data_IF_738770237363
#
_entry.id   IF_738770237363
#
_cell.length_a   1.000
_cell.length_b   1.000
_cell.length_c   1.000
_cell.angle_alpha   90.00
_cell.angle_beta   90.00
_cell.angle_gamma   90.00
#
_symmetry.space_group_name_H-M   'P 1'
#
loop_
_entity.id
_entity.type
_entity.pdbx_description
1 polymer ?
#
# COMPACT_ATOMS: atom_id res chain seq x y z
N UNK A 1 11.31 -20.26 -8.89
CA UNK A 1 11.13 -19.77 -9.89
C UNK A 1 10.68 -18.13 -9.92
N UNK A 2 10.99 -17.56 -11.20
CA UNK A 2 10.40 -15.73 -10.45
C UNK A 2 9.66 -15.32 -11.88
N UNK A 3 8.34 -14.68 -11.44
CA UNK A 3 7.71 -13.76 -12.29
C UNK A 3 7.60 -12.64 -11.95
N UNK A 4 7.17 -11.58 -12.68
CA UNK A 4 6.98 -10.16 -11.96
C UNK A 4 5.93 -9.45 -13.11
N UNK A 5 5.33 -8.09 -12.56
CA UNK A 5 4.45 -7.43 -13.11
C UNK A 5 4.87 -6.06 -12.44
N UNK A 6 4.00 -4.69 -12.99
CA UNK A 6 4.22 -3.95 -12.61
C UNK A 6 3.21 -3.12 -12.44
N UNK A 7 3.08 -2.71 -11.33
CA UNK A 7 1.70 -1.96 -10.37
C UNK A 7 1.83 -1.26 -9.65
N UNK A 8 0.99 -0.16 -8.96
CA UNK A 8 1.40 0.68 -7.73
C UNK A 8 2.82 1.70 -7.94
N UNK A 9 2.98 1.88 -9.14
CA UNK A 9 4.34 2.64 -9.58
C UNK A 9 5.46 1.77 -9.11
N UNK A 10 5.52 0.24 -8.81
CA UNK A 10 6.45 -0.01 -8.80
C UNK A 10 6.68 -1.53 -9.66
N UNK A 11 7.91 -2.35 -9.67
CA UNK A 11 7.83 -3.74 -9.66
C UNK A 11 7.58 -4.36 -8.46
N UNK A 12 6.44 -5.36 -9.05
CA UNK A 12 6.22 -6.60 -8.32
C UNK A 12 6.72 -7.79 -8.51
N UNK A 13 7.89 -8.67 -7.84
CA UNK A 13 8.33 -9.58 -7.70
C UNK A 13 7.77 -10.69 -7.27
N UNK A 14 7.66 -11.93 -7.80
CA UNK A 14 7.25 -13.28 -7.33
C UNK A 14 8.16 -14.50 -7.61
N UNK A 15 8.43 -14.68 -6.61
CA UNK A 15 9.29 -16.11 -6.69
C UNK A 15 8.98 -17.17 -5.49
N UNK A 16 8.54 -18.72 -6.82
CA UNK A 16 7.95 -19.66 -5.50
C UNK A 16 8.76 -21.08 -6.01
N UNK A 17 8.73 -22.09 -5.41
CA UNK A 17 9.96 -23.14 -5.41
C UNK A 17 9.52 -24.02 -6.72
N UNK A 18 8.24 -24.24 -7.04
CA UNK A 18 7.91 -24.64 -8.53
C UNK A 18 7.08 -23.14 -9.44
N UNK A 19 7.28 -23.28 -10.51
CA UNK A 19 6.35 -22.78 -11.60
C UNK A 19 4.64 -21.95 -10.76
N UNK A 20 5.06 -20.94 -11.32
CA UNK A 20 2.99 -20.23 -11.09
C UNK A 20 2.33 -20.93 -12.16
N UNK A 21 1.86 -21.68 -12.23
CA UNK A 21 0.57 -21.56 -13.35
C UNK A 21 0.15 -20.76 -13.99
N UNK A 22 -0.14 -20.97 -15.74
CA UNK A 22 -0.24 -19.08 -16.24
C UNK A 22 -2.05 -18.87 -15.73
N UNK A 23 -3.13 -20.08 -15.24
CA UNK A 23 -4.32 -18.92 -14.91
C UNK A 23 -4.10 -19.06 -13.31
N UNK A 24 -3.48 -19.30 -12.37
CA UNK A 24 -3.25 -18.30 -11.63
C UNK A 24 -2.20 -16.71 -11.83
N UNK A 25 -1.39 -17.09 -12.77
CA UNK A 25 -0.47 -15.81 -13.15
C UNK A 25 -1.53 -14.82 -13.61
N UNK A 26 -2.13 -15.39 -14.53
CA UNK A 26 -3.35 -14.39 -15.06
C UNK A 26 -4.35 -13.65 -14.07
N UNK A 27 -4.85 -14.38 -13.18
CA UNK A 27 -5.70 -13.98 -11.81
C UNK A 27 -4.57 -12.65 -11.19
N UNK A 28 -3.35 -13.17 -10.96
CA UNK A 28 -2.66 -12.38 -10.07
C UNK A 28 -2.27 -11.24 -10.37
N UNK A 29 -1.98 -10.84 -12.02
CA UNK A 29 -2.43 -10.03 -12.88
C UNK A 29 -3.48 -9.10 -12.81
N UNK A 30 -4.66 -10.01 -12.87
CA UNK A 30 -5.81 -9.18 -12.85
C UNK A 30 -6.06 -8.60 -11.89
N UNK A 31 -5.50 -9.07 -10.30
CA UNK A 31 -5.85 -8.36 -9.25
C UNK A 31 -4.89 -7.31 -8.92
N UNK A 32 -3.72 -7.49 -8.91
CA UNK A 32 -2.88 -6.28 -9.21
C UNK A 32 -3.02 -5.16 -10.19
N UNK A 33 -3.67 -5.12 -11.27
CA UNK A 33 -4.47 -4.17 -12.24
C UNK A 33 -6.06 -3.61 -11.58
N UNK A 34 -6.54 -4.50 -10.63
CA UNK A 34 -7.72 -4.30 -9.78
C UNK A 34 -7.21 -2.87 -9.11
N UNK A 35 -6.15 -3.63 -8.22
CA UNK A 35 -5.71 -2.66 -7.09
C UNK A 35 -5.18 -1.16 -7.85
N UNK A 36 -3.99 -1.52 -8.66
CA UNK A 36 -3.62 -0.35 -9.01
C UNK A 36 -4.55 1.02 -9.65
N UNK A 37 -5.96 0.36 -10.11
CA UNK A 37 -7.08 1.22 -10.80
C UNK A 37 -7.61 1.56 -9.21
N UNK A 38 -8.15 1.01 -8.60
CA UNK A 38 -9.46 0.65 -7.12
C UNK A 38 -8.97 1.73 -6.29
N UNK A 39 -7.88 1.26 -6.22
CA UNK A 39 -7.43 1.85 -4.44
C UNK A 39 -6.45 3.12 -5.11
N UNK A 40 -6.26 3.66 -6.08
CA UNK A 40 -5.70 4.95 -6.17
C UNK A 40 -6.18 6.58 -6.20
N UNK A 41 -5.68 7.08 -5.59
CA UNK A 41 -5.87 8.40 -5.41
C UNK A 41 -5.33 9.35 -6.44
N UNK A 42 -5.08 8.70 -7.44
CA UNK A 42 -4.80 9.81 -8.55
C UNK A 42 -5.49 9.36 -9.74
N UNK A 43 -6.37 8.54 -9.69
CA UNK A 43 -7.25 7.88 -10.70
C UNK A 43 -8.51 8.29 -10.18
N UNK A 44 -8.90 9.56 -11.05
CA UNK A 44 -10.66 9.84 -10.42
C UNK A 44 -11.49 9.17 -10.80
N UNK A 45 -10.88 7.97 -10.93
CA UNK A 45 -12.55 7.13 -11.42
C UNK A 45 -12.22 5.76 -10.40
N UNK A 46 -11.33 6.14 -9.64
CA UNK A 46 -11.30 4.60 -8.68
C UNK A 46 -12.01 4.75 -7.68
N UNK A 47 -12.23 3.93 -6.82
CA UNK A 47 -12.99 3.87 -5.29
C UNK A 47 -12.92 4.35 -4.53
N UNK A 48 -11.22 4.72 -4.31
CA UNK A 48 -10.96 5.55 -2.92
C UNK A 48 -11.04 7.16 -3.77
N UNK A 49 -11.36 7.44 -4.89
CA UNK A 49 -11.52 9.19 -5.51
C UNK A 49 -13.26 8.99 -4.99
N UNK A 50 -13.63 8.24 -5.33
CA UNK A 50 -15.21 8.56 -5.13
C UNK A 50 -15.76 8.72 -3.58
N UNK A 51 -14.99 7.88 -2.80
CA UNK A 51 -15.30 8.23 -1.63
C UNK A 51 -14.60 9.00 -0.84
N UNK A 52 -13.44 9.81 -1.48
CA UNK A 52 -12.79 10.99 -0.92
C UNK A 52 -14.00 12.30 -1.86
N UNK A 53 -14.80 12.32 -2.47
CA UNK A 53 -15.35 12.84 -3.04
C UNK A 53 -16.96 12.99 -2.12
N UNK A 54 -17.11 12.16 -1.24
CA UNK A 54 -18.57 11.82 -0.91
C UNK A 54 -18.58 13.07 0.20
N UNK A 55 -20.09 13.41 0.05
CA UNK A 55 -20.33 14.94 1.27
C UNK A 55 -20.32 14.15 3.41
N UNK A 56 -20.32 14.45 4.25
CA UNK A 56 -20.54 14.19 5.15
C UNK A 56 -22.12 13.63 5.26
N UNK A 57 -22.74 12.58 5.82
CA UNK A 57 -23.66 11.58 5.29
C UNK A 57 -24.14 10.96 4.32
N UNK A 58 -23.00 10.87 3.37
CA UNK A 58 -23.43 9.93 2.18
C UNK A 58 -22.54 9.11 2.35
N UNK A 59 -23.38 7.80 1.97
CA UNK A 59 -22.57 6.49 1.61
C UNK A 59 -22.50 5.67 0.08
N UNK A 60 -21.21 5.29 0.05
CA UNK A 60 -20.62 4.50 -1.22
C UNK A 60 -20.60 2.65 -0.75
N UNK A 61 -21.13 1.90 -1.74
CA UNK A 61 -20.90 0.80 -1.60
C UNK A 61 -19.37 0.45 -2.41
N UNK A 62 -18.61 -0.15 -1.68
CA UNK A 62 -17.35 -0.74 -2.74
C UNK A 62 -16.94 -1.78 -2.58
N UNK A 63 -16.13 -1.95 -3.77
CA UNK A 63 -15.83 -3.42 -3.44
C UNK A 63 -15.39 -4.57 -1.68
N UNK A 64 -15.62 -5.85 -1.82
CA UNK A 64 -14.87 -6.44 -0.99
C UNK A 64 -13.48 -6.13 -0.59
N UNK A 65 -12.51 -6.10 -1.42
CA UNK A 65 -11.42 -6.25 -0.78
C UNK A 65 -10.74 -4.49 -0.85
N UNK A 66 -11.89 -3.36 -1.04
CA UNK A 66 -11.29 -2.31 -0.68
C UNK A 66 -12.13 -1.99 0.47
N UNK A 67 -13.32 -2.55 0.90
CA UNK A 67 -14.12 -2.28 2.53
C UNK A 67 -13.46 -2.98 3.19
N UNK A 68 -12.56 -4.34 3.20
CA UNK A 68 -12.01 -5.37 4.32
C UNK A 68 -10.62 -4.23 4.33
N UNK A 69 -9.63 -3.66 3.34
CA UNK A 69 -8.83 -2.92 3.71
C UNK A 69 -8.32 -1.66 4.35
N UNK A 70 -9.96 -1.34 3.84
CA UNK A 70 -10.43 -0.20 5.03
C UNK A 70 -10.64 -0.20 6.44
N UNK A 71 -11.70 -1.14 6.66
CA UNK A 71 -11.79 -1.52 7.76
C UNK A 71 -10.27 -1.85 8.42
N UNK A 72 -9.77 -2.52 8.36
CA UNK A 72 -8.00 -2.54 8.70
C UNK A 72 -7.08 -1.67 8.89
N UNK A 73 -7.26 -0.99 7.91
CA UNK A 73 -6.51 0.54 8.34
C UNK A 73 -7.18 1.59 9.26
N UNK A 74 -8.50 1.38 9.04
CA UNK A 74 -9.19 2.32 10.31
C UNK A 74 -8.59 1.65 11.70
N UNK A 75 -8.60 0.61 11.76
CA UNK A 75 -8.22 -0.30 13.05
C UNK A 75 -7.00 0.16 13.40
N UNK A 76 -6.02 -0.03 12.41
CA UNK A 76 -4.83 0.39 12.63
C UNK A 76 -4.56 1.92 13.15
N UNK A 77 -5.34 2.64 12.10
CA UNK A 77 -5.35 4.10 13.08
C UNK A 77 -5.55 4.15 14.14
N UNK A 78 -6.46 3.34 14.85
CA UNK A 78 -7.18 3.12 16.32
C UNK A 78 -6.27 2.93 17.76
N UNK A 79 -5.43 1.32 16.84
CA UNK A 79 -4.51 0.45 17.28
C UNK A 79 -3.47 1.25 17.80
N UNK A 80 -2.71 1.80 17.12
CA UNK A 80 -1.53 2.95 17.11
C UNK A 80 -1.59 4.28 17.35
N UNK A 81 -2.47 4.08 18.04
CA UNK A 81 -2.65 6.11 18.39
C UNK A 81 -2.72 7.05 17.60
N UNK A 82 -3.22 6.72 16.36
CA UNK A 82 -2.89 7.40 15.52
C UNK A 82 -1.62 8.11 14.63
N UNK A 83 -0.52 6.80 15.18
CA UNK A 83 0.63 7.25 14.73
C UNK A 83 0.48 6.36 13.05
N UNK A 84 -0.15 5.21 12.68
CA UNK A 84 -0.58 4.86 11.60
C UNK A 84 -1.50 6.17 11.05
N UNK A 85 -1.81 6.34 9.93
CA UNK A 85 -3.36 7.14 9.36
C UNK A 85 -3.30 6.76 7.92
N UNK A 86 -4.54 6.34 7.74
CA UNK A 86 -4.84 5.95 5.96
C UNK A 86 -5.46 7.50 5.84
N UNK A 87 -5.70 8.65 6.69
CA UNK A 87 -6.68 9.76 6.05
C UNK A 87 -5.94 10.89 6.09
N UNK A 88 -4.38 10.89 5.94
CA UNK A 88 -3.72 12.02 5.82
C UNK A 88 -3.81 12.90 4.07
N UNK A 89 -4.54 12.37 3.21
CA UNK A 89 -3.94 13.13 2.15
C UNK A 89 -4.24 14.93 1.99
N UNK A 90 -5.46 15.08 2.59
CA UNK A 90 -5.42 16.47 2.73
C UNK A 90 -3.90 16.80 2.75
N UNK A 91 -3.44 16.81 4.35
CA UNK A 91 -2.30 17.16 5.25
C UNK A 91 -0.59 16.64 3.75
N UNK A 92 -0.96 15.44 3.38
CA UNK A 92 -0.06 15.21 2.01
C UNK A 92 -0.04 16.26 0.51
N UNK A 93 -1.43 16.35 0.77
CA UNK A 93 -1.61 17.75 -0.82
C UNK A 93 -0.91 18.89 -0.36
N UNK A 94 -1.29 19.42 1.09
CA UNK A 94 -0.60 20.94 2.19
C UNK A 94 0.51 21.09 1.54
N UNK A 95 1.52 19.57 1.88
CA UNK A 95 2.75 19.04 1.90
C UNK A 95 3.33 19.60 0.28
N UNK A 96 2.12 19.58 -0.41
CA UNK A 96 2.91 19.66 -2.53
C UNK A 96 2.44 18.44 -3.11
N UNK A 97 2.77 16.86 -2.08
CA UNK A 97 1.96 15.72 -2.83
C UNK A 97 0.71 15.83 -3.82
N UNK A 98 0.78 16.11 -4.85
CA UNK A 98 -1.00 16.14 -5.43
C UNK A 98 -1.05 15.27 -6.66
N UNK A 99 0.58 15.25 -6.88
CA UNK A 99 0.67 14.22 -8.39
C UNK A 99 1.03 12.79 -8.26
N UNK A 100 1.01 11.76 -8.84
CA UNK A 100 1.95 11.18 -8.78
C UNK A 100 3.73 11.46 -8.94
N UNK A 101 4.42 10.48 -8.44
CA UNK A 101 5.45 10.36 -8.71
C UNK A 101 6.11 10.06 -10.35
N UNK A 102 7.15 10.65 -10.68
CA UNK A 102 8.31 11.48 -10.09
C UNK A 102 7.65 12.91 -10.19
N UNK A 103 8.23 13.92 -9.50
CA UNK A 103 8.60 15.07 -9.65
C UNK A 103 9.26 15.61 -8.53
N UNK A 104 10.01 16.89 -9.07
CA UNK A 104 11.00 16.80 -7.92
C UNK A 104 11.26 17.92 -6.95
N UNK A 105 9.81 19.07 -7.13
CA UNK A 105 9.57 20.08 -6.63
C UNK A 105 8.12 20.25 -6.61
N UNK A 106 7.48 20.93 -5.29
CA UNK A 106 6.06 20.73 -5.33
C UNK A 106 5.83 22.98 -4.53
N UNK A 107 4.54 22.96 -4.58
CA UNK A 107 4.40 24.01 -3.55
C UNK A 107 3.93 23.71 -2.43
N UNK A 108 4.20 24.07 -1.58
CA UNK A 108 3.38 23.99 -0.03
C UNK A 108 2.36 25.05 0.39
N UNK A 109 1.35 24.33 1.05
CA UNK A 109 -0.29 25.47 1.28
C UNK A 109 -0.10 25.31 2.83
N UNK A 110 -0.69 25.59 3.24
CA UNK A 110 -1.38 25.96 4.84
C UNK A 110 -1.42 24.54 5.36
N UNK A 111 -0.80 24.30 6.63
CA UNK A 111 -0.83 23.00 7.42
C UNK A 111 -2.56 22.61 7.63
N UNK A 112 -2.41 21.88 7.26
CA UNK A 112 -4.00 21.02 7.92
C UNK A 112 -3.69 19.59 8.95
N UNK A 113 -4.86 20.65 9.85
CA UNK A 113 -4.67 19.17 10.94
C UNK A 113 -5.15 17.59 10.70
N UNK A 114 -4.56 16.84 11.01
CA UNK A 114 -4.91 15.29 10.94
C UNK A 114 -6.34 15.31 11.69
N UNK A 115 -7.12 14.13 11.07
CA UNK A 115 -8.37 14.08 11.86
C UNK A 115 -8.45 13.38 13.16
N UNK A 116 -9.05 13.38 13.97
CA UNK A 116 -8.86 12.57 15.53
C UNK A 116 -9.08 11.86 15.90
N UNK A 117 -10.30 11.45 14.17
CA UNK A 117 -11.26 10.60 14.51
C UNK A 117 -11.17 9.62 13.48
N UNK A 118 -11.42 8.65 13.27
CA UNK A 118 -11.61 7.97 11.71
C UNK A 118 -13.02 8.80 11.07
N UNK A 119 -12.74 9.33 10.04
CA UNK A 119 -13.39 9.52 9.21
C UNK A 119 -14.48 9.24 8.19
N UNK A 120 -14.76 7.84 8.31
CA UNK A 120 -15.42 6.89 7.26
C UNK A 120 -15.38 5.62 8.67
N UNK A 121 -17.01 5.32 8.77
CA UNK A 121 -17.54 4.22 9.48
C UNK A 121 -17.79 3.21 7.88
N UNK A 122 -17.30 1.86 8.35
CA UNK A 122 -17.68 0.86 7.35
C UNK A 122 -18.04 -0.29 7.67
N UNK A 123 -19.52 -0.50 6.56
CA UNK A 123 -20.25 -1.67 7.01
C UNK A 123 -20.39 -2.40 6.49
N UNK A 124 -19.94 -3.82 6.40
CA UNK A 124 -19.87 -4.50 4.98
C UNK A 124 -19.32 -3.98 3.97
N UNK A 125 -19.59 -3.62 2.80
CA UNK A 125 -19.08 -3.18 1.70
C UNK A 125 -19.37 -1.40 1.71
N UNK A 126 -20.56 -1.19 2.75
CA UNK A 126 -20.84 0.22 2.83
C UNK A 126 -19.97 1.34 3.58
N UNK A 127 -19.39 2.10 2.65
CA UNK A 127 -18.59 3.39 3.26
C UNK A 127 -18.97 4.54 3.73
N UNK A 128 -19.33 4.86 4.98
CA UNK A 128 -20.26 6.18 5.18
C UNK A 128 -19.52 7.05 5.53
N UNK A 129 -19.42 8.36 5.13
CA UNK A 129 -18.37 10.11 5.33
C UNK A 129 -18.72 10.10 6.35
N UNK A 130 -18.32 10.25 7.72
CA UNK A 130 -18.71 11.11 9.16
C UNK A 130 -18.05 11.90 9.30
N UNK A 131 -17.01 12.19 8.35
CA UNK A 131 -16.12 13.61 8.94
C UNK A 131 -15.34 14.06 8.06
N UNK A 132 -14.31 15.31 8.62
CA UNK A 132 -13.63 15.64 7.74
C UNK A 132 -12.04 14.69 7.82
N UNK A 133 -11.02 14.80 6.16
CA UNK A 133 -10.12 13.62 6.20
C UNK A 133 -10.58 12.98 5.10
N UNK A 134 -9.09 12.30 4.11
CA UNK A 134 -9.72 11.95 3.31
C UNK A 134 -8.63 10.96 3.15
N UNK A 135 -9.00 9.97 2.13
CA UNK A 135 -8.21 8.43 2.66
C UNK A 135 -6.78 8.57 1.23
N UNK A 136 -5.80 7.88 1.82
CA UNK A 136 -4.80 7.94 0.84
C UNK A 136 -3.95 6.76 1.13
N UNK A 137 -4.16 5.33 0.57
CA UNK A 137 -3.82 3.67 0.90
C UNK A 137 -2.01 3.79 0.74
N UNK A 138 -1.38 5.01 0.11
CA UNK A 138 0.40 4.40 0.28
C UNK A 138 0.87 4.11 1.10
N UNK A 139 0.31 4.18 2.34
CA UNK A 139 1.27 3.57 3.61
C UNK A 139 0.87 2.30 3.67
N UNK A 140 -0.54 1.49 3.21
CA UNK A 140 -0.71 0.20 3.23
C UNK A 140 -1.63 -0.22 2.22
N UNK A 141 -1.68 0.42 1.20
CA UNK A 141 -1.88 -0.60 -0.13
C UNK A 141 -1.08 -1.48 -0.66
N UNK A 142 -0.13 -1.47 -0.95
CA UNK A 142 1.20 -2.34 -1.43
C UNK A 142 1.43 -3.47 -0.36
N UNK A 143 1.54 -3.75 0.70
CA UNK A 143 1.58 -4.65 1.55
C UNK A 143 0.65 -5.16 1.68
N UNK A 144 -1.12 -4.84 1.74
CA UNK A 144 -1.93 -5.16 1.65
C UNK A 144 -2.23 -6.50 0.22
N UNK A 145 -1.95 -5.61 -0.60
CA UNK A 145 -1.88 -6.37 -2.12
C UNK A 145 -1.29 -7.68 -1.92
N UNK A 146 -0.45 -7.32 -1.68
CA UNK A 146 1.18 -8.91 -1.38
C UNK A 146 0.76 -9.79 -0.59
N UNK A 147 -0.01 -9.35 0.79
CA UNK A 147 -0.25 -10.01 1.68
C UNK A 147 -1.65 -11.06 1.11
N UNK A 148 -2.43 -10.37 0.04
CA UNK A 148 -3.65 -10.91 -0.56
C UNK A 148 -3.43 -12.16 -1.27
N UNK A 149 -2.23 -11.51 -2.08
CA UNK A 149 -1.20 -12.46 -3.58
C UNK A 149 -0.71 -13.51 -2.81
N UNK A 150 0.13 -13.59 -1.53
CA UNK A 150 0.74 -14.53 -1.00
C UNK A 150 -0.53 -15.16 -0.18
N UNK A 151 -1.73 -14.62 0.74
CA UNK A 151 -2.46 -15.81 1.13
C UNK A 151 -2.93 -17.02 -0.10
N UNK A 152 -2.94 -16.10 -1.26
CA UNK A 152 -3.40 -16.83 -2.22
C UNK A 152 -2.57 -18.16 -2.84
N UNK A 153 -1.52 -17.73 -3.13
CA UNK A 153 0.17 -18.74 -3.33
C UNK A 153 -0.03 -19.79 -2.54
N UNK A 154 0.14 -19.08 -1.21
CA UNK A 154 0.00 -20.52 -0.19
C UNK A 154 -0.69 -21.72 -0.11
N UNK A 155 -1.87 -21.50 -0.73
CA UNK A 155 -2.18 -22.33 -1.08
C UNK A 155 -1.71 -23.46 -1.58
N UNK A 156 -1.27 -23.68 -2.91
CA UNK A 156 -0.66 -24.23 -3.76
C UNK A 156 1.05 -24.53 -4.23
N UNK A 157 1.56 -23.25 -3.12
CA UNK A 157 3.53 -23.43 -2.99
C UNK A 157 3.92 -23.16 -1.54
N UNK A 158 4.45 -24.49 -1.31
CA UNK A 158 5.01 -24.56 -0.13
C UNK A 158 6.23 -23.79 0.31
N UNK A 159 7.02 -22.72 -0.97
CA UNK A 159 7.82 -21.62 -0.09
C UNK A 159 7.68 -20.65 -1.51
N UNK A 160 7.51 -19.26 -0.77
CA UNK A 160 7.40 -18.46 -1.68
C UNK A 160 7.98 -17.10 -1.05
N UNK A 161 7.77 -15.83 -1.95
CA UNK A 161 8.34 -14.54 -1.54
C UNK A 161 7.78 -13.86 -2.50
N UNK A 162 7.03 -12.53 -2.36
CA UNK A 162 6.55 -11.40 -2.78
C UNK A 162 7.36 -10.19 -2.48
N UNK A 163 7.85 -9.59 -3.40
CA UNK A 163 8.61 -8.20 -3.16
C UNK A 163 7.24 -7.17 -4.09
N UNK A 164 7.49 -6.03 -3.11
CA UNK A 164 6.23 -5.06 -4.09
C UNK A 164 6.53 -3.70 -3.00
N UNK A 165 7.89 -2.93 -4.08
CA UNK A 165 8.67 -1.47 -3.61
C UNK A 165 9.21 -1.46 -2.75
N UNK A 166 9.71 -3.02 -2.51
CA UNK A 166 10.81 -2.73 -1.12
C UNK A 166 10.07 -3.22 0.14
N UNK A 167 8.68 -3.24 0.60
CA UNK A 167 7.64 -4.78 1.01
C UNK A 167 8.14 -5.79 0.48
N UNK A 168 8.47 -6.87 1.50
CA UNK A 168 8.78 -8.47 1.14
C UNK A 168 7.61 -8.70 2.02
N UNK A 169 7.53 -10.07 1.82
CA UNK A 169 6.30 -11.54 1.98
C UNK A 169 6.95 -12.58 2.14
N UNK A 170 7.09 -13.15 2.93
CA UNK A 170 7.76 -14.54 2.63
C UNK A 170 7.52 -16.16 3.83
N UNK A 171 6.89 -16.84 2.75
CA UNK A 171 6.64 -18.36 3.23
C UNK A 171 7.79 -19.10 2.91
N UNK A 172 7.53 -20.26 3.74
CA UNK A 172 8.32 -21.02 3.41
C UNK A 172 8.05 -22.57 4.72
N UNK A 173 7.67 -23.96 4.22
CA UNK A 173 7.34 -25.11 5.17
C UNK A 173 8.52 -25.89 5.31
N UNK A 174 10.06 -25.48 4.49
CA UNK A 174 11.54 -25.66 4.80
C UNK A 174 12.38 -24.62 4.96
N UNK A 175 13.46 -24.52 4.08
CA UNK A 175 14.44 -23.86 4.18
C UNK A 175 13.65 -22.34 4.40
N UNK A 176 14.48 -21.21 5.37
CA UNK A 176 13.97 -19.83 5.47
C UNK A 176 14.72 -18.76 4.23
N UNK A 177 14.13 -17.84 4.22
CA UNK A 177 14.56 -16.93 3.16
C UNK A 177 15.08 -16.17 3.95
N UNK A 178 16.13 -15.59 2.89
CA UNK A 178 17.40 -14.80 3.80
C UNK A 178 16.98 -13.66 3.16
N UNK A 179 16.67 -12.09 3.87
CA UNK A 179 16.70 -10.94 3.64
C UNK A 179 17.56 -10.46 3.57
N UNK A 180 18.45 -9.80 2.88
CA UNK A 180 19.36 -8.77 3.11
C UNK A 180 19.24 -7.51 2.77
N UNK A 181 19.47 -6.68 4.05
CA UNK A 181 18.77 -5.42 4.00
C UNK A 181 19.98 -4.31 3.70
N UNK A 182 20.38 -3.79 3.11
CA UNK A 182 21.07 -2.78 2.51
C UNK A 182 21.12 -1.17 2.50
N UNK A 183 22.16 -0.61 2.84
CA UNK A 183 21.79 1.30 3.03
C UNK A 183 21.45 1.55 1.69
N UNK A 184 20.49 2.63 1.78
CA UNK A 184 19.86 2.93 0.46
C UNK A 184 20.73 4.11 -0.80
N UNK A 185 21.69 4.31 0.24
CA UNK A 185 22.72 5.43 -0.93
C UNK A 185 23.98 4.73 -0.68
N UNK A 186 24.75 3.57 -0.15
CA UNK A 186 25.74 2.77 -0.04
C UNK A 186 25.59 1.73 -0.84
N UNK A 187 24.59 0.73 -0.45
CA UNK A 187 24.26 -0.08 -1.00
C UNK A 187 24.97 -1.10 -0.16
N UNK A 188 25.91 -0.95 0.83
CA UNK A 188 26.39 -1.92 1.63
C UNK A 188 25.36 -2.58 2.26
N UNK A 189 25.71 -3.69 2.64
CA UNK A 189 24.93 -4.59 3.53
C UNK A 189 25.02 -4.31 5.07
N UNK A 190 23.78 -4.11 5.43
CA UNK A 190 23.53 -3.92 7.09
C UNK A 190 23.12 -4.63 7.91
N UNK A 191 22.40 -5.58 7.54
CA UNK A 191 21.58 -6.97 8.35
C UNK A 191 21.90 -7.88 7.19
N UNK A 192 21.32 -9.48 7.54
CA UNK A 192 20.34 -10.06 7.38
C UNK A 192 19.31 -10.76 8.11
N UNK A 193 17.87 -10.75 7.72
CA UNK A 193 16.58 -11.05 8.40
C UNK A 193 16.98 -12.88 7.75
N UNK A 194 16.68 -14.09 8.77
CA UNK A 194 16.10 -15.17 8.09
C UNK A 194 14.85 -15.07 9.05
N UNK A 195 13.53 -15.73 7.59
CA UNK A 195 12.43 -15.71 8.05
C UNK A 195 11.60 -17.05 7.33
N UNK A 196 11.14 -17.88 8.02
CA UNK A 196 10.46 -18.70 7.52
C UNK A 196 9.00 -18.21 7.13
N UNK A 197 8.33 -17.70 8.24
CA UNK A 197 7.08 -16.54 7.56
C UNK A 197 6.75 -15.22 7.80
N UNK A 198 6.78 -14.39 7.25
CA UNK A 198 6.70 -13.13 7.68
C UNK A 198 6.79 -12.26 6.45
N UNK A 199 6.88 -11.05 6.66
CA UNK A 199 7.08 -9.69 6.27
C UNK A 199 8.33 -8.57 6.57
N UNK A 200 8.97 -8.15 5.82
CA UNK A 200 10.11 -6.93 6.18
C UNK A 200 9.05 -5.71 5.34
N UNK A 201 9.38 -5.20 5.94
CA UNK A 201 8.90 -3.37 5.23
C UNK A 201 10.06 -2.14 5.56
N UNK A 202 10.01 -1.92 4.62
CA UNK A 202 11.54 -0.78 4.36
C UNK A 202 10.95 0.46 3.99
N UNK A 203 11.31 1.88 4.91
CA UNK A 203 10.78 2.82 4.69
C UNK A 203 12.39 3.81 4.64
N UNK A 204 12.23 4.57 3.49
CA UNK A 204 13.33 5.76 3.85
C UNK A 204 13.01 6.95 3.06
N UNK A 205 13.86 7.83 3.18
CA UNK A 205 13.55 9.61 2.93
C UNK A 205 14.07 9.78 1.42
N UNK A 206 14.76 8.84 0.83
CA UNK A 206 15.70 9.02 -0.59
C UNK A 206 14.92 8.70 -1.37
N UNK A 207 14.23 7.59 -1.90
CA UNK A 207 13.28 7.62 -2.84
C UNK A 207 12.40 8.28 -3.32
N UNK A 208 11.45 8.39 -2.27
CA UNK A 208 10.57 9.65 -2.41
C UNK A 208 10.76 10.94 -1.66
N UNK A 209 11.21 12.06 -2.37
CA UNK A 209 11.28 12.97 -1.80
C UNK A 209 11.30 14.07 -2.40
N UNK A 210 10.49 14.99 -2.06
CA UNK A 210 10.40 16.52 -2.85
C UNK A 210 10.72 17.65 -1.80
N UNK A 211 11.01 18.49 -2.69
CA UNK A 211 11.52 19.95 -1.76
C UNK A 211 10.36 20.95 -2.01
N UNK A 212 9.84 21.51 -1.30
CA UNK A 212 8.90 22.36 -1.11
C UNK A 212 9.85 23.54 -1.90
N UNK A 213 9.03 24.77 -2.13
CA UNK A 213 9.95 26.37 -2.87
C UNK A 213 10.37 27.05 -1.31
N UNK A 214 9.82 26.67 -0.67
CA UNK A 214 9.96 27.97 0.89
C UNK A 214 11.09 27.04 1.92
N UNK A 215 11.77 25.91 1.05
CA UNK A 215 12.82 25.32 2.07
C UNK A 215 14.32 25.15 1.49
N UNK A 216 14.58 26.55 1.29
CA UNK A 216 16.41 26.84 0.73
C UNK A 216 16.99 26.05 1.49
#
# INVERSE_FOLDING_TARGET
MERQLYAMHNQVRFVTDQPIAETEWEELVRFFNYVDRQWSRFDDQSEVSHLNRLRIGDTLSVSLPLARLLARATRYFEQTERYFSPFLLAQQQANGYRQSFPFTQAVAYDEVAPPEIAPFIIEGCDVTRVGGGFIDLGGIGKGAAAMIAAQRLRKNWNRGLIEAGGDVIVWSDGEPWNITITHPETEERVADIQLRQGAVATSNRVYRSWKTRDQT
#
